data_IF_419930404683
#
_entry.id   IF_419930404683
#
_cell.length_a   1.000
_cell.length_b   1.000
_cell.length_c   1.000
_cell.angle_alpha   90.00
_cell.angle_beta   90.00
_cell.angle_gamma   90.00
#
_symmetry.space_group_name_H-M   'P 1'
#
loop_
_entity.id
_entity.type
_entity.pdbx_description
1 polymer ?
#
# COMPACT_ATOMS: atom_id res chain seq x y z
N UNK A 1 -4.07 9.13 4.85
CA UNK A 1 -3.62 8.35 5.37
C UNK A 1 -3.57 7.11 4.05
N UNK A 2 -2.31 6.23 4.16
CA UNK A 2 -2.00 5.24 3.18
C UNK A 2 -1.81 3.93 4.74
N UNK A 3 -3.11 2.90 4.11
CA UNK A 3 -2.40 1.62 5.63
C UNK A 3 -2.50 0.61 4.94
N UNK A 4 -1.91 -0.29 5.36
CA UNK A 4 -2.04 -2.09 5.24
C UNK A 4 -3.34 -2.64 5.49
N UNK A 5 -4.29 -3.42 5.02
CA UNK A 5 -5.06 -4.06 5.41
C UNK A 5 -4.90 -5.26 6.10
N UNK A 6 -5.12 -6.10 6.60
CA UNK A 6 -4.56 -7.01 7.11
C UNK A 6 -6.08 -8.14 7.67
N UNK A 7 -6.39 -9.07 7.06
CA UNK A 7 -7.50 -10.07 7.81
C UNK A 7 -6.66 -11.38 7.67
N UNK A 8 -7.57 -12.37 8.04
CA UNK A 8 -6.79 -13.92 8.21
C UNK A 8 -6.89 -14.67 6.59
N UNK A 9 -7.90 -14.38 5.99
CA UNK A 9 -7.85 -14.72 4.57
C UNK A 9 -6.88 -13.62 3.39
N UNK A 10 -7.14 -12.50 3.49
CA UNK A 10 -6.03 -11.28 3.23
C UNK A 10 -4.90 -11.20 3.83
N UNK A 11 -3.56 -11.47 2.90
CA UNK A 11 -2.24 -10.85 4.00
C UNK A 11 -1.88 -9.72 3.45
N UNK A 12 -2.98 -8.45 3.40
CA UNK A 12 -2.11 -6.97 3.04
C UNK A 12 -2.81 -6.20 1.66
N UNK A 13 -2.23 -5.51 1.51
CA UNK A 13 -3.00 -4.55 0.49
C UNK A 13 -3.31 -2.87 1.46
N UNK A 14 -2.46 -2.39 0.34
CA UNK A 14 -2.73 -0.78 0.31
C UNK A 14 -3.73 0.15 0.39
N UNK A 15 -4.32 0.53 1.00
CA UNK A 15 -5.57 1.38 0.87
C UNK A 15 -5.59 2.76 1.73
N UNK A 16 -6.24 3.41 1.25
CA UNK A 16 -6.29 4.82 2.06
C UNK A 16 -7.32 4.83 2.78
N UNK A 17 -7.33 6.20 3.51
CA UNK A 17 -8.17 6.62 4.17
C UNK A 17 -8.00 8.14 4.36
N UNK A 18 -9.10 9.09 4.75
CA UNK A 18 -9.18 10.35 4.54
C UNK A 18 -9.51 10.97 6.12
N UNK A 19 -9.28 11.82 6.46
CA UNK A 19 -10.09 12.38 7.57
C UNK A 19 -9.70 14.33 7.82
N UNK A 20 -10.69 14.69 8.33
CA UNK A 20 -10.53 16.17 8.69
C UNK A 20 -9.91 16.64 9.99
N UNK A 21 -10.07 15.60 11.16
CA UNK A 21 -9.90 15.69 12.07
C UNK A 21 -8.07 14.88 12.96
N UNK A 22 -8.03 13.86 12.30
CA UNK A 22 -7.19 13.04 12.68
C UNK A 22 -7.88 11.67 13.44
N UNK A 23 -9.24 12.11 13.25
CA UNK A 23 -9.93 10.73 14.83
C UNK A 23 -10.92 10.47 13.76
N UNK A 24 -11.49 10.87 12.98
CA UNK A 24 -12.58 9.53 12.56
C UNK A 24 -12.30 9.98 11.14
N UNK A 25 -12.24 8.69 10.76
CA UNK A 25 -11.53 7.94 8.95
C UNK A 25 -12.70 7.60 8.21
N UNK A 26 -12.72 8.25 7.24
CA UNK A 26 -13.18 8.02 5.95
C UNK A 26 -12.60 6.80 5.07
N UNK A 27 -12.74 5.63 4.67
CA UNK A 27 -12.03 4.45 4.15
C UNK A 27 -12.41 4.29 2.55
N UNK A 28 -11.45 4.69 1.82
CA UNK A 28 -12.05 3.88 0.34
C UNK A 28 -11.71 2.36 0.26
N UNK A 29 -12.97 2.32 -0.67
CA UNK A 29 -13.31 0.64 -0.35
C UNK A 29 -12.13 -0.30 -0.93
N UNK A 30 -11.77 0.07 -1.94
CA UNK A 30 -10.82 -0.29 -3.18
C UNK A 30 -9.49 -0.09 -2.86
N UNK A 31 -8.75 -0.92 -2.84
CA UNK A 31 -6.88 -0.63 -2.71
C UNK A 31 -6.41 -0.06 -3.66
N UNK A 32 -5.75 0.90 -3.42
CA UNK A 32 -4.75 1.49 -3.55
C UNK A 32 -3.68 0.49 -4.21
N UNK A 33 -3.00 -0.41 -3.81
CA UNK A 33 -2.05 -1.18 -4.30
C UNK A 33 -2.56 -2.55 -3.72
N UNK A 34 -2.49 -3.42 -4.79
CA UNK A 34 -3.28 -5.14 -4.31
C UNK A 34 -1.94 -5.79 -4.45
N UNK A 35 -2.26 -7.34 -3.99
CA UNK A 35 -1.51 -8.10 -4.44
C UNK A 35 -1.18 -8.87 -5.56
N UNK A 36 -0.93 -8.34 -6.53
CA UNK A 36 -0.99 -8.84 -8.19
C UNK A 36 0.03 -9.12 -8.38
N UNK A 37 1.47 -8.85 -8.03
CA UNK A 37 2.56 -9.15 -8.85
C UNK A 37 3.27 -10.02 -8.49
N UNK A 38 4.00 -10.36 -9.23
CA UNK A 38 4.83 -12.01 -8.58
C UNK A 38 5.59 -11.79 -7.40
N UNK A 39 6.34 -10.28 -7.35
CA UNK A 39 7.15 -9.96 -6.05
C UNK A 39 6.32 -9.59 -4.92
N UNK A 40 5.23 -9.59 -5.18
CA UNK A 40 4.14 -9.41 -3.60
C UNK A 40 3.03 -9.95 -3.62
N UNK A 41 2.77 -10.64 -4.50
CA UNK A 41 1.71 -11.62 -4.66
C UNK A 41 1.29 -12.56 -2.98
N UNK A 42 2.23 -12.20 -2.53
CA UNK A 42 1.76 -12.95 -0.95
C UNK A 42 1.69 -12.29 0.48
N UNK A 43 2.36 -10.77 0.35
CA UNK A 43 2.45 -9.87 1.20
C UNK A 43 2.69 -8.59 0.56
N UNK A 44 1.69 -7.36 1.15
CA UNK A 44 2.17 -5.79 1.07
C UNK A 44 1.81 -5.17 2.53
N UNK A 45 2.80 -4.83 2.90
CA UNK A 45 2.68 -3.83 4.05
C UNK A 45 3.46 -2.78 4.27
N UNK A 46 3.42 -2.22 5.58
CA UNK A 46 4.50 -0.64 5.98
C UNK A 46 4.41 0.46 4.94
N UNK A 47 3.29 0.64 4.29
CA UNK A 47 3.29 2.08 3.44
C UNK A 47 4.34 3.34 3.85
N UNK A 48 5.42 3.79 3.18
CA UNK A 48 5.49 4.91 2.95
C UNK A 48 5.44 5.50 2.06
N UNK A 49 5.02 6.72 1.87
CA UNK A 49 5.24 7.91 1.04
C UNK A 49 5.31 8.66 0.75
N UNK A 50 5.90 9.36 -0.11
CA UNK A 50 6.70 10.94 -0.53
C UNK A 50 6.35 11.45 -1.80
N UNK A 51 6.11 12.57 -1.20
CA UNK A 51 6.27 13.67 -2.56
C UNK A 51 8.20 13.57 -3.49
N UNK A 52 6.82 13.63 -4.77
CA UNK A 52 8.18 13.88 -6.25
C UNK A 52 8.22 15.18 -6.95
N UNK A 53 9.67 15.58 -7.21
CA UNK A 53 9.11 16.78 -8.00
C UNK A 53 8.34 17.17 -9.02
N UNK A 54 7.90 16.05 -9.47
CA UNK A 54 6.74 16.81 -10.90
C UNK A 54 5.66 16.92 -10.44
N UNK A 55 5.20 16.40 -8.87
CA UNK A 55 3.80 16.52 -8.01
C UNK A 55 3.32 15.18 -8.11
N UNK A 56 4.18 13.96 -8.53
CA UNK A 56 3.56 12.66 -8.14
C UNK A 56 3.98 12.34 -6.96
N UNK A 57 3.25 10.83 -6.35
CA UNK A 57 3.43 10.34 -5.59
C UNK A 57 4.45 9.09 -5.42
N UNK A 58 5.28 8.85 -4.91
CA UNK A 58 6.07 7.23 -4.71
C UNK A 58 5.46 6.76 -3.37
N UNK A 59 5.10 5.52 -3.37
CA UNK A 59 4.76 4.63 -2.34
C UNK A 59 5.85 3.59 -2.25
N UNK A 60 6.69 3.46 -0.88
CA UNK A 60 7.50 2.25 -0.59
C UNK A 60 6.44 1.78 0.30
N UNK A 61 7.04 -0.05 0.26
CA UNK A 61 6.10 -0.45 0.92
C UNK A 61 7.27 -2.59 1.38
N UNK A 62 6.97 -2.69 1.70
CA UNK A 62 7.20 -3.88 1.92
C UNK A 62 6.53 -4.84 1.78
N UNK A 63 7.25 -5.76 0.36
CA UNK A 63 6.60 -7.21 -0.08
C UNK A 63 7.30 -8.30 0.12
N UNK A 64 6.32 -9.35 0.17
CA UNK A 64 6.45 -10.71 -0.17
C UNK A 64 6.04 -11.54 -1.11
N UNK A 65 6.78 -12.18 -2.02
CA UNK A 65 6.77 -13.85 -2.85
C UNK A 65 6.05 -14.82 -2.10
N UNK A 66 5.79 -15.74 -2.93
CA UNK A 66 4.47 -16.91 -3.35
C UNK A 66 6.24 -17.69 -2.27
N UNK A 67 7.36 -17.56 -2.12
CA UNK A 67 8.31 -18.08 -1.78
C UNK A 67 8.86 -17.71 -0.66
N UNK A 68 8.41 -16.64 0.20
CA UNK A 68 8.55 -16.04 1.42
C UNK A 68 9.44 -15.11 1.24
N UNK A 69 10.03 -14.71 -0.15
CA UNK A 69 10.88 -14.24 0.37
C UNK A 69 10.54 -12.27 0.68
N UNK A 70 11.44 -11.47 1.49
CA UNK A 70 10.55 -10.11 1.53
C UNK A 70 11.48 -9.33 1.15
N UNK A 71 11.30 -8.03 0.44
CA UNK A 71 11.93 -6.99 0.09
C UNK A 71 10.84 -5.92 0.09
N UNK A 72 11.87 -4.29 -0.29
CA UNK A 72 11.05 -3.32 -0.22
C UNK A 72 11.04 -3.05 -1.82
N UNK A 73 9.88 -2.68 -2.41
CA UNK A 73 9.08 -2.36 -3.48
C UNK A 73 8.84 -0.31 -3.57
N UNK A 74 8.46 -0.36 -4.88
CA UNK A 74 7.83 1.11 -4.84
C UNK A 74 7.09 1.33 -6.44
N UNK A 75 5.83 1.71 -5.68
CA UNK A 75 5.04 2.55 -6.91
C UNK A 75 4.74 3.75 -7.31
N UNK A 76 4.26 4.60 -8.28
CA UNK A 76 4.49 6.17 -8.52
C UNK A 76 3.16 6.38 -9.00
N UNK A 77 2.49 7.11 -8.14
CA UNK A 77 1.22 7.69 -9.03
C UNK A 77 0.91 8.04 -10.54
N UNK A 78 -0.25 7.65 -11.13
CA UNK A 78 -0.64 7.96 -12.61
C UNK A 78 -0.76 9.76 -12.32
N UNK A 79 -0.29 10.25 -13.30
CA UNK A 79 -0.70 11.87 -13.97
C UNK A 79 -1.95 12.29 -14.10
#
# INVERSE_FOLDING_TARGET
>A
MYYAAWTKDIPGGIFTATSTDGLAWQKEPDPCLDLDTPLDCDMVSEPCVIELPDGRARLFYEARDKKGNCRILSATSLT
#
